data_IF_342462754827
#
_entry.id   IF_342462754827
#
_cell.length_a   1.000
_cell.length_b   1.000
_cell.length_c   1.000
_cell.angle_alpha   90.00
_cell.angle_beta   90.00
_cell.angle_gamma   90.00
#
_symmetry.space_group_name_H-M   'P 1'
#
loop_
_entity.id
_entity.type
_entity.pdbx_description
1 polymer ?
#
# COMPACT_ATOMS: atom_id res chain seq x y z
N UNK A 1 -6.18 -8.74 -11.60
CA UNK A 1 -4.43 -8.53 -12.18
C UNK A 1 -4.50 -7.07 -12.38
N UNK A 2 -5.27 -6.77 -13.91
CA UNK A 2 -5.51 -5.39 -14.29
C UNK A 2 -5.58 -4.28 -13.32
N UNK A 3 -6.68 -4.67 -12.45
CA UNK A 3 -7.43 -3.20 -11.35
C UNK A 3 -6.12 -3.33 -10.60
N UNK A 4 -5.23 -4.71 -10.10
CA UNK A 4 -4.39 -4.09 -8.78
C UNK A 4 -2.81 -3.77 -9.59
N UNK A 5 -2.87 -3.92 -10.64
CA UNK A 5 -1.02 -2.63 -11.80
C UNK A 5 -1.86 -1.50 -11.66
N UNK A 6 -3.32 -1.29 -12.01
CA UNK A 6 -3.64 0.30 -12.12
C UNK A 6 -3.57 0.92 -11.06
N UNK A 7 -4.00 0.79 -9.57
CA UNK A 7 -3.97 0.68 -8.13
C UNK A 7 -2.21 1.30 -7.83
N UNK A 8 -1.53 0.22 -8.26
CA UNK A 8 -0.17 0.14 -7.91
C UNK A 8 0.56 1.02 -8.75
N UNK A 9 0.24 1.25 -9.89
CA UNK A 9 0.71 2.40 -11.12
C UNK A 9 0.08 4.10 -10.67
N UNK A 10 -1.05 3.84 -9.75
CA UNK A 10 -1.02 5.57 -9.01
C UNK A 10 -0.39 5.44 -8.01
N UNK A 11 -0.32 4.31 -7.01
CA UNK A 11 0.91 4.16 -5.95
C UNK A 11 2.28 5.02 -6.61
N UNK A 12 2.76 4.51 -7.71
CA UNK A 12 3.92 4.91 -7.97
C UNK A 12 3.58 6.73 -8.66
N UNK A 13 3.05 6.79 -9.37
CA UNK A 13 2.50 8.05 -9.58
C UNK A 13 2.55 8.87 -8.31
N UNK A 14 1.75 8.81 -7.28
CA UNK A 14 1.58 9.49 -6.33
C UNK A 14 2.66 9.65 -5.36
N UNK A 15 3.70 8.87 -5.46
CA UNK A 15 5.16 8.97 -4.35
C UNK A 15 6.28 10.11 -5.57
N UNK A 16 5.81 9.80 -7.09
CA UNK A 16 7.21 10.19 -7.94
C UNK A 16 6.80 11.61 -7.83
N UNK A 17 5.65 11.99 -8.71
CA UNK A 17 5.11 13.42 -8.81
C UNK A 17 4.82 13.98 -7.72
N UNK A 18 4.81 13.94 -6.40
CA UNK A 18 4.96 15.26 -5.74
C UNK A 18 6.46 15.11 -5.50
N UNK A 19 7.17 14.04 -5.48
CA UNK A 19 8.86 14.22 -5.19
C UNK A 19 9.47 15.25 -6.13
N UNK A 20 8.97 15.04 -7.60
CA UNK A 20 10.06 16.09 -8.05
C UNK A 20 8.99 17.76 -7.89
N UNK A 21 7.74 17.43 -7.65
CA UNK A 21 7.11 19.05 -7.53
C UNK A 21 7.17 19.98 -6.27
N UNK A 22 7.60 19.03 -5.35
CA UNK A 22 7.54 19.49 -3.88
C UNK A 22 8.86 20.71 -4.04
N UNK A 23 10.04 20.50 -4.46
CA UNK A 23 11.11 21.01 -4.67
C UNK A 23 11.26 22.67 -5.34
N UNK A 24 9.96 22.86 -6.19
CA UNK A 24 9.76 24.11 -6.88
C UNK A 24 8.78 24.62 -6.53
N UNK A 25 7.96 24.22 -5.59
CA UNK A 25 6.49 24.77 -5.69
C UNK A 25 6.17 25.04 -4.16
N UNK A 26 7.03 23.63 -3.38
CA UNK A 26 6.89 24.03 -2.17
C UNK A 26 5.87 23.03 -1.28
N UNK A 27 6.21 22.68 -0.21
CA UNK A 27 5.22 21.41 0.33
C UNK A 27 4.14 21.71 0.72
N UNK A 28 3.22 22.90 0.92
CA UNK A 28 1.95 23.10 1.45
C UNK A 28 1.45 23.52 -0.25
N UNK A 29 1.41 23.83 -1.25
CA UNK A 29 1.34 23.91 -2.74
C UNK A 29 1.17 22.78 -3.63
N UNK A 30 1.86 21.91 -3.03
CA UNK A 30 2.07 20.25 -3.55
C UNK A 30 0.46 20.07 -3.98
N UNK A 31 -0.47 19.99 -2.33
CA UNK A 31 -1.83 19.57 -2.00
C UNK A 31 -2.18 20.08 -3.66
N UNK A 32 -2.52 21.16 -3.88
CA UNK A 32 -3.10 22.00 -5.12
C UNK A 32 -2.71 21.39 -6.26
N UNK A 33 -2.01 20.32 -6.39
CA UNK A 33 -1.18 20.02 -7.48
C UNK A 33 -2.33 18.15 -7.98
N UNK A 34 -2.88 17.51 -6.24
CA UNK A 34 -3.66 16.35 -6.45
C UNK A 34 -5.19 16.64 -7.03
N UNK A 35 -5.87 18.08 -6.88
CA UNK A 35 -7.15 18.28 -6.78
C UNK A 35 -7.48 18.46 -8.62
N UNK A 36 -6.52 19.13 -9.21
CA UNK A 36 -6.66 18.78 -10.65
C UNK A 36 -7.19 16.99 -11.03
N UNK A 37 -6.37 16.17 -10.37
CA UNK A 37 -6.50 14.88 -10.81
C UNK A 37 -8.06 14.28 -10.00
N UNK A 38 -7.78 14.73 -9.02
CA UNK A 38 -9.08 14.20 -8.52
C UNK A 38 -10.18 14.89 -9.11
N UNK A 39 -10.71 15.51 -9.79
CA UNK A 39 -11.42 16.51 -10.34
C UNK A 39 -11.92 15.63 -11.78
N UNK A 40 -10.37 15.58 -12.60
CA UNK A 40 -10.35 14.41 -13.37
C UNK A 40 -10.88 13.41 -13.43
N UNK A 41 -10.75 12.54 -12.34
CA UNK A 41 -10.97 10.96 -12.09
C UNK A 41 -12.47 10.94 -11.64
N UNK A 42 -12.83 11.95 -10.76
CA UNK A 42 -14.39 12.16 -10.28
C UNK A 42 -15.42 12.30 -11.79
N UNK A 43 -14.25 12.87 -12.68
CA UNK A 43 -15.62 13.45 -14.21
C UNK A 43 -15.31 12.22 -14.95
N UNK A 44 -14.17 11.26 -14.99
CA UNK A 44 -13.78 10.16 -15.34
C UNK A 44 -15.28 9.04 -14.98
N UNK A 45 -15.06 9.14 -13.61
CA UNK A 45 -16.09 7.62 -13.14
C UNK A 45 -17.22 8.32 -13.00
N UNK A 46 -18.08 9.58 -13.41
CA UNK A 46 -19.19 10.39 -13.82
C UNK A 46 -19.78 10.05 -14.87
N UNK A 47 -19.16 10.35 -16.55
CA UNK A 47 -19.05 10.03 -17.80
C UNK A 47 -18.68 8.34 -18.03
N UNK A 48 -18.06 7.49 -18.13
CA UNK A 48 -17.45 6.00 -17.57
C UNK A 48 -18.01 5.17 -17.57
N UNK A 49 -18.16 5.63 -16.14
CA UNK A 49 -18.65 4.18 -14.81
C UNK A 49 -20.10 4.19 -16.01
N UNK A 50 -20.59 3.16 -16.49
CA UNK A 50 -21.82 2.78 -16.79
C UNK A 50 -22.78 2.67 -15.43
N UNK A 51 -23.78 3.62 -15.58
CA UNK A 51 -24.96 3.09 -14.56
C UNK A 51 -25.60 1.72 -13.89
N UNK A 52 -25.03 1.16 -12.98
CA UNK A 52 -25.61 -0.03 -12.89
C UNK A 52 -27.30 0.14 -12.82
N UNK A 53 -27.81 -0.67 -13.57
CA UNK A 53 -29.22 -1.11 -13.78
C UNK A 53 -29.36 -1.51 -12.52
N UNK A 54 -29.94 -0.64 -11.14
CA UNK A 54 -30.51 -1.18 -10.08
C UNK A 54 -31.45 -2.01 -10.46
N UNK A 55 -31.22 -3.82 -10.45
CA UNK A 55 -32.67 -3.86 -11.00
C UNK A 55 -33.62 -3.76 -9.73
N UNK A 56 -34.76 -3.13 -10.24
CA UNK A 56 -35.85 -2.67 -9.14
C UNK A 56 -36.55 -4.07 -8.79
N UNK A 57 -36.60 -4.71 -7.65
CA UNK A 57 -36.77 -5.85 -7.30
C UNK A 57 -36.50 -6.93 -6.53
N UNK A 58 -34.64 -6.05 -6.19
CA UNK A 58 -34.17 -6.97 -5.16
C UNK A 58 -33.20 -6.92 -4.64
N UNK A 59 -33.72 -5.48 -4.03
CA UNK A 59 -33.10 -4.74 -3.18
C UNK A 59 -33.36 -5.22 -1.90
N UNK A 60 -32.33 -5.99 -1.19
CA UNK A 60 -32.72 -6.67 0.35
C UNK A 60 -33.50 -5.48 1.12
N UNK A 61 -34.40 -5.48 2.07
CA UNK A 61 -34.91 -4.58 2.99
C UNK A 61 -33.56 -4.32 4.07
N UNK A 62 -33.50 -3.38 4.36
CA UNK A 62 -32.25 -2.34 5.04
C UNK A 62 -32.48 -3.46 6.34
N UNK A 63 -32.78 -4.33 6.53
CA UNK A 63 -33.09 -5.44 7.62
C UNK A 63 -32.36 -6.82 7.15
N UNK A 64 -32.30 -6.93 5.99
CA UNK A 64 -31.91 -8.37 5.69
C UNK A 64 -30.40 -7.82 4.99
N UNK A 65 -30.44 -6.46 4.63
CA UNK A 65 -28.95 -5.95 4.53
C UNK A 65 -27.99 -5.98 5.70
N UNK A 66 -28.18 -5.80 6.30
CA UNK A 66 -27.91 -5.70 8.01
C UNK A 66 -27.81 -7.17 8.82
N UNK A 67 -28.71 -8.15 8.56
CA UNK A 67 -28.36 -9.09 8.49
C UNK A 67 -27.35 -9.78 7.81
N UNK A 68 -27.42 -9.70 7.03
CA UNK A 68 -26.03 -10.64 5.78
C UNK A 68 -24.66 -9.40 6.43
N UNK A 69 -24.74 -8.49 7.00
CA UNK A 69 -23.64 -7.78 7.85
C UNK A 69 -23.47 -8.33 8.53
N UNK A 70 -24.33 -8.62 9.45
CA UNK A 70 -24.18 -9.02 10.71
C UNK A 70 -23.25 -10.73 10.58
N UNK A 71 -24.01 -11.56 9.74
CA UNK A 71 -24.00 -13.06 9.36
C UNK A 71 -22.19 -12.79 8.65
N UNK A 72 -21.54 -11.83 8.06
CA UNK A 72 -20.78 -12.12 7.35
C UNK A 72 -19.36 -11.72 8.38
N UNK A 73 -20.10 -10.70 9.43
CA UNK A 73 -18.80 -10.42 10.57
C UNK A 73 -18.73 -11.54 11.81
N UNK A 74 -19.80 -12.30 11.98
CA UNK A 74 -19.93 -13.37 12.64
C UNK A 74 -19.31 -14.93 11.84
N UNK A 75 -19.03 -14.80 10.42
CA UNK A 75 -18.18 -15.76 10.01
C UNK A 75 -16.31 -15.30 10.23
N UNK A 76 -16.47 -14.00 10.39
CA UNK A 76 -15.27 -13.64 10.47
C UNK A 76 -14.85 -13.99 11.81
N UNK A 77 -15.63 -13.38 13.11
CA UNK A 77 -14.73 -13.76 14.25
C UNK A 77 -14.70 -15.40 14.14
N UNK A 78 -16.18 -16.00 13.84
CA UNK A 78 -15.92 -17.85 14.57
C UNK A 78 -14.88 -18.62 13.05
N UNK A 79 -14.72 -18.13 12.03
CA UNK A 79 -13.76 -18.93 11.68
C UNK A 79 -12.26 -18.41 11.64
N UNK A 80 -11.71 -19.49 12.16
CA UNK A 80 -10.28 -18.83 12.71
C UNK A 80 -9.23 -18.75 11.24
N UNK A 81 -9.59 -19.53 10.12
CA UNK A 81 -8.52 -18.94 9.23
C UNK A 81 -8.91 -17.98 8.61
N UNK A 82 -10.25 -17.66 8.63
CA UNK A 82 -10.71 -15.76 7.98
C UNK A 82 -10.07 -15.03 8.85
N UNK A 83 -10.27 -15.12 10.72
CA UNK A 83 -9.50 -14.45 11.15
C UNK A 83 -8.09 -13.94 10.99
N UNK A 84 -7.54 -15.28 10.89
CA UNK A 84 -5.76 -14.80 10.79
C UNK A 84 -5.52 -14.35 9.63
N UNK A 85 -6.46 -14.72 8.56
CA UNK A 85 -6.13 -13.89 7.34
C UNK A 85 -6.79 -12.00 7.45
N UNK A 86 -7.52 -11.79 7.75
CA UNK A 86 -7.98 -10.66 8.23
C UNK A 86 -6.53 -10.13 9.16
N UNK A 87 -6.42 -10.92 10.13
CA UNK A 87 -5.58 -10.25 10.89
C UNK A 87 -4.22 -9.63 10.19
N UNK A 88 -3.24 -10.56 9.34
CA UNK A 88 -2.56 -10.87 8.68
C UNK A 88 -2.18 -9.10 7.74
N UNK A 89 -3.88 -9.05 7.11
CA UNK A 89 -4.19 -8.37 6.04
C UNK A 89 -3.77 -6.91 6.62
N UNK A 90 -4.54 -6.38 7.89
CA UNK A 90 -4.70 -5.39 8.59
C UNK A 90 -3.07 -5.28 9.22
N UNK A 91 -2.36 -6.17 9.40
CA UNK A 91 -0.67 -5.94 9.50
C UNK A 91 -0.32 -5.16 8.53
N UNK A 92 -0.43 -6.14 7.42
CA UNK A 92 0.36 -5.35 5.97
C UNK A 92 -0.14 -4.24 5.36
N UNK A 93 -1.61 -3.81 5.99
CA UNK A 93 -2.35 -2.42 5.35
C UNK A 93 -1.72 -1.46 6.57
N UNK A 94 -1.44 -1.40 7.86
CA UNK A 94 -0.76 -0.90 8.73
C UNK A 94 0.63 -0.49 8.29
N UNK A 95 1.54 -1.42 7.72
CA UNK A 95 3.03 -0.92 7.57
C UNK A 95 2.73 -0.42 6.20
N UNK A 96 1.96 -0.97 5.23
CA UNK A 96 2.27 0.43 3.70
C UNK A 96 1.59 1.33 3.43
N UNK A 97 0.46 1.58 4.44
CA UNK A 97 -0.22 2.81 5.22
C UNK A 97 0.78 3.48 6.11
N UNK A 98 0.85 2.82 7.59
CA UNK A 98 1.94 3.93 8.34
C UNK A 98 3.08 4.49 7.83
N UNK A 99 3.84 3.36 7.36
CA UNK A 99 5.13 3.66 7.41
C UNK A 99 5.32 4.96 6.51
N UNK A 100 4.69 5.36 5.01
CA UNK A 100 4.83 6.65 4.20
C UNK A 100 4.73 7.85 5.48
N UNK A 101 4.00 7.57 6.60
CA UNK A 101 3.37 8.34 7.67
C UNK A 101 4.42 8.64 8.61
N UNK A 102 4.85 7.71 9.37
CA UNK A 102 5.33 7.93 10.46
C UNK A 102 7.20 8.08 10.31
N UNK A 103 7.79 7.23 9.00
CA UNK A 103 8.79 7.29 8.34
C UNK A 103 9.31 8.97 8.32
N UNK A 104 9.22 9.67 7.49
CA UNK A 104 8.82 10.87 7.32
C UNK A 104 9.10 11.77 8.46
N UNK A 105 8.44 11.70 9.77
CA UNK A 105 8.79 12.04 10.84
C UNK A 105 9.95 11.69 11.84
N UNK A 106 10.42 10.29 10.97
CA UNK A 106 11.58 10.26 11.95
C UNK A 106 12.54 10.15 11.26
N UNK A 107 12.46 10.53 9.91
CA UNK A 107 13.81 10.65 9.06
C UNK A 107 14.18 11.94 8.42
N UNK A 108 13.04 12.79 8.33
CA UNK A 108 12.83 14.22 7.33
C UNK A 108 12.97 15.39 8.87
N UNK A 109 12.65 14.74 10.13
CA UNK A 109 12.03 15.96 11.44
C UNK A 109 13.64 15.81 12.04
N UNK A 110 13.57 17.18 12.68
CA UNK A 110 14.28 16.93 14.22
C UNK A 110 13.53 17.04 15.34
N UNK A 111 11.95 17.27 15.09
CA UNK A 111 10.85 17.27 16.33
C UNK A 111 10.68 15.74 17.07
N UNK A 112 10.90 15.47 18.47
CA UNK A 112 10.28 14.27 18.37
C UNK A 112 11.35 13.18 18.92
N UNK A 113 12.54 13.63 19.01
CA UNK A 113 13.60 12.47 18.56
C UNK A 113 13.63 11.93 16.53
N UNK A 114 13.43 12.61 16.00
CA UNK A 114 13.62 12.76 14.54
C UNK A 114 15.45 12.58 14.53
N UNK A 115 16.10 11.92 13.22
CA UNK A 115 17.42 11.83 13.18
C UNK A 115 17.42 12.99 11.83
N UNK A 116 16.85 13.38 11.09
CA UNK A 116 16.67 14.82 10.09
C UNK A 116 17.68 14.41 8.59
N UNK A 117 18.11 12.94 8.38
CA UNK A 117 19.43 12.26 7.72
C UNK A 117 18.63 12.91 6.13
N UNK A 118 17.10 12.82 5.22
CA UNK A 118 16.97 12.73 4.93
C UNK A 118 15.99 14.16 4.64
N UNK A 119 15.84 14.17 3.64
CA UNK A 119 14.64 15.38 3.00
C UNK A 119 13.73 14.52 2.25
N UNK A 120 12.40 15.35 2.35
CA UNK A 120 10.85 14.71 2.48
C UNK A 120 10.89 14.46 1.05
N UNK A 121 11.49 15.06 -0.17
CA UNK A 121 11.35 14.43 -1.70
C UNK A 121 12.11 13.53 -1.32
N UNK A 122 13.44 13.28 -1.05
CA UNK A 122 14.52 12.09 -1.17
C UNK A 122 13.76 10.85 -0.57
N UNK A 123 13.06 10.63 0.74
CA UNK A 123 12.26 9.91 1.34
C UNK A 123 11.01 9.79 0.13
N UNK A 124 9.98 10.26 -0.13
CA UNK A 124 9.16 10.03 -1.12
C UNK A 124 9.81 9.52 -2.43
N UNK A 125 10.66 9.74 -2.99
CA UNK A 125 11.34 8.80 -3.76
C UNK A 125 11.96 7.50 -3.36
N UNK A 126 12.30 7.29 -2.44
CA UNK A 126 13.02 5.89 -1.82
C UNK A 126 11.74 4.99 -1.51
N UNK A 127 10.55 5.98 -0.76
CA UNK A 127 9.04 4.88 -0.33
C UNK A 127 7.93 4.21 -2.02
N UNK A 128 8.45 5.46 -3.13
CA UNK A 128 8.10 5.10 -4.46
C UNK A 128 8.66 3.92 -5.09
N UNK A 129 9.77 3.28 -4.49
CA UNK A 129 10.75 1.97 -5.12
C UNK A 129 9.81 0.87 -4.78
N UNK A 130 8.98 0.91 -3.54
CA UNK A 130 8.05 0.16 -2.65
C UNK A 130 7.15 -0.38 -3.82
N UNK A 131 6.14 0.91 -4.42
CA UNK A 131 5.47 0.88 -5.82
C UNK A 131 5.78 -0.06 -6.59
N UNK A 132 6.90 0.31 -7.20
CA UNK A 132 7.33 -0.05 -8.65
C UNK A 132 7.69 -1.24 -8.40
N UNK A 133 8.67 -1.63 -7.39
CA UNK A 133 8.87 -3.31 -7.08
C UNK A 133 7.48 -4.01 -6.58
N UNK A 134 6.60 -3.42 -6.48
CA UNK A 134 4.98 -4.37 -5.81
C UNK A 134 4.69 -4.59 -7.67
N UNK A 135 4.90 -3.52 -8.17
CA UNK A 135 4.20 -3.73 -9.76
C UNK A 135 4.93 -4.51 -10.54
N UNK A 136 6.31 -5.05 -10.42
CA UNK A 136 7.06 -5.72 -11.04
C UNK A 136 6.38 -7.42 -10.55
N UNK A 137 6.76 -7.40 -8.92
CA UNK A 137 6.60 -8.77 -8.75
C UNK A 137 5.05 -9.13 -8.05
N UNK A 138 4.50 -8.01 -8.76
CA UNK A 138 3.02 -8.78 -8.48
C UNK A 138 2.27 -9.91 -9.49
N UNK A 139 3.15 -9.55 -10.99
CA UNK A 139 3.06 -10.62 -12.19
C UNK A 139 3.63 -12.23 -11.44
N UNK A 140 4.79 -11.55 -11.08
CA UNK A 140 5.27 -13.07 -10.49
C UNK A 140 4.92 -13.38 -9.63
N UNK A 141 4.19 -13.27 -8.16
CA UNK A 141 3.73 -13.75 -7.11
C UNK A 141 2.11 -14.11 -7.96
N UNK A 142 1.56 -13.66 -8.95
CA UNK A 142 0.21 -14.37 -9.16
C UNK A 142 0.62 -15.71 -9.70
N UNK A 143 1.52 -15.63 -10.53
CA UNK A 143 2.03 -17.39 -11.23
C UNK A 143 2.70 -18.11 -10.29
N UNK A 144 3.29 -17.75 -9.59
CA UNK A 144 4.03 -18.50 -8.59
C UNK A 144 3.44 -18.88 -7.68
N UNK A 145 1.91 -18.37 -7.29
CA UNK A 145 0.93 -18.66 -6.23
C UNK A 145 0.10 -19.69 -6.79
N UNK A 146 0.26 -19.35 -7.79
CA UNK A 146 -0.82 -20.42 -8.80
C UNK A 146 -0.32 -22.09 -9.24
N UNK A 147 0.57 -22.15 -9.46
CA UNK A 147 1.36 -22.95 -9.21
C UNK A 147 2.12 -23.69 -8.05
N UNK A 148 2.64 -23.10 -7.18
CA UNK A 148 3.29 -23.95 -5.81
C UNK A 148 1.75 -23.85 -4.45
N UNK A 149 0.88 -22.60 -4.25
CA UNK A 149 0.00 -22.58 -3.77
C UNK A 149 0.41 -21.25 -2.85
N UNK A 150 -0.49 -20.56 -1.84
CA UNK A 150 -0.26 -19.09 -1.41
C UNK A 150 0.43 -19.14 0.24
N UNK A 151 0.17 -20.57 0.35
CA UNK A 151 0.69 -20.33 1.95
C UNK A 151 1.84 -20.43 2.44
N UNK A 152 2.72 -21.04 1.27
CA UNK A 152 4.39 -20.77 1.60
C UNK A 152 5.10 -19.89 1.21
N UNK A 153 4.57 -19.06 0.19
CA UNK A 153 5.67 -17.61 -0.29
C UNK A 153 5.06 -16.74 0.94
N UNK A 154 3.74 -16.66 0.91
CA UNK A 154 3.13 -15.93 1.91
C UNK A 154 3.58 -15.54 3.69
N UNK A 155 4.25 -17.11 4.02
CA UNK A 155 5.20 -17.04 5.36
C UNK A 155 6.00 -16.64 4.95
N UNK A 156 7.04 -16.85 3.92
CA UNK A 156 8.77 -16.75 3.62
C UNK A 156 9.19 -15.30 3.29
N UNK A 157 8.03 -15.09 2.16
CA UNK A 157 8.61 -14.10 1.11
C UNK A 157 7.15 -12.76 1.82
N UNK A 158 6.19 -13.26 2.28
CA UNK A 158 5.32 -12.06 2.61
C UNK A 158 5.90 -11.51 4.09
N UNK A 159 5.44 -12.37 5.31
CA UNK A 159 5.76 -12.15 6.65
C UNK A 159 7.19 -11.93 6.91
N UNK A 160 7.73 -12.73 6.46
CA UNK A 160 9.65 -12.61 6.95
C UNK A 160 10.35 -11.42 5.89
N UNK A 161 10.04 -11.10 4.91
CA UNK A 161 10.37 -9.90 4.06
C UNK A 161 10.01 -8.69 4.43
N UNK A 162 8.74 -8.88 5.18
CA UNK A 162 8.06 -7.53 5.54
C UNK A 162 8.46 -7.25 7.12
N UNK A 163 9.41 -7.91 7.92
CA UNK A 163 9.78 -8.30 9.01
C UNK A 163 10.99 -7.64 9.38
N UNK A 164 11.71 -8.32 8.22
CA UNK A 164 13.17 -7.89 7.76
C UNK A 164 13.23 -6.00 7.17
N UNK A 165 11.99 -6.10 6.40
CA UNK A 165 12.66 -4.75 5.45
C UNK A 165 11.81 -3.75 6.79
N UNK A 166 11.55 -3.81 7.51
CA UNK A 166 11.06 -3.08 8.20
C UNK A 166 11.71 -2.47 9.48
N UNK A 167 12.73 -3.68 9.73
CA UNK A 167 13.69 -3.53 10.76
C UNK A 167 14.88 -2.50 9.81
N UNK A 168 15.21 -3.01 9.05
CA UNK A 168 16.24 -2.88 7.96
C UNK A 168 15.90 -1.05 8.23
N UNK A 169 14.46 -0.66 7.37
CA UNK A 169 13.93 0.70 7.60
C UNK A 169 14.17 2.17 8.76
N UNK A 170 14.23 1.12 10.03
CA UNK A 170 14.43 1.61 11.20
C UNK A 170 16.20 1.58 11.71
N UNK A 171 17.19 0.39 11.02
CA UNK A 171 17.96 0.35 11.82
C UNK A 171 19.00 1.08 10.73
N UNK A 172 18.84 0.83 9.39
CA UNK A 172 19.60 1.49 8.23
C UNK A 172 20.49 2.36 8.63
N UNK A 173 19.28 4.04 8.76
CA UNK A 173 19.56 5.28 9.18
C UNK A 173 20.47 5.31 9.94
N UNK A 174 20.15 4.34 11.24
CA UNK A 174 21.33 4.40 12.64
C UNK A 174 22.72 3.94 12.22
N UNK A 175 23.31 2.99 11.44
CA UNK A 175 24.49 2.55 10.81
C UNK A 175 25.22 3.32 10.14
N UNK A 176 24.40 3.41 9.16
CA UNK A 176 24.42 3.72 7.30
C UNK A 176 24.65 4.96 7.29
N UNK A 177 23.99 5.66 8.23
CA UNK A 177 23.45 7.98 7.74
C UNK A 177 22.98 7.63 6.64
N UNK A 178 22.92 8.73 6.04
CA UNK A 178 22.41 9.07 4.30
C UNK A 178 22.50 8.07 3.50
N UNK A 179 22.50 6.88 3.58
CA UNK A 179 22.69 6.12 2.88
C UNK A 179 21.29 5.90 1.71
N UNK A 180 21.02 6.56 0.60
CA UNK A 180 20.19 6.23 0.06
C UNK A 180 20.11 4.77 -0.82
N UNK A 181 20.99 4.57 -1.22
CA UNK A 181 21.31 2.67 -1.93
C UNK A 181 20.92 1.86 -1.04
N UNK A 182 21.10 1.87 0.69
CA UNK A 182 20.95 0.69 1.31
C UNK A 182 19.20 0.66 1.75
N UNK A 183 18.73 2.88 1.59
CA UNK A 183 17.22 2.34 1.81
C UNK A 183 16.01 1.62 0.94
N UNK A 184 17.16 2.59 -0.81
CA UNK A 184 16.61 1.49 -1.71
C UNK A 184 16.21 -0.05 -1.28
N UNK A 185 17.28 -0.68 -1.14
CA UNK A 185 17.55 -2.04 -0.69
C UNK A 185 16.32 -2.34 -0.12
N UNK A 186 16.27 -1.76 1.55
CA UNK A 186 14.67 -2.05 2.21
C UNK A 186 13.74 -2.00 1.61
N UNK A 187 13.38 -0.74 1.03
CA UNK A 187 12.25 -1.10 0.11
C UNK A 187 12.04 -1.88 -0.67
N UNK A 188 12.90 -2.33 -1.75
CA UNK A 188 13.58 -3.20 -2.25
C UNK A 188 12.32 -5.15 -1.58
N UNK A 189 12.88 -5.10 -0.38
CA UNK A 189 12.19 -6.39 0.45
C UNK A 189 11.46 -5.76 1.14
N UNK A 190 10.65 -4.85 1.70
CA UNK A 190 9.28 -4.30 1.85
C UNK A 190 8.55 -4.40 0.56
N UNK A 191 8.64 -4.15 -0.76
CA UNK A 191 8.03 -3.89 -2.04
C UNK A 191 7.66 -5.57 -1.73
N UNK A 192 8.61 -6.57 -2.48
CA UNK A 192 8.46 -7.82 -2.59
C UNK A 192 7.76 -8.82 -1.17
N UNK A 193 7.55 -8.38 0.01
CA UNK A 193 6.64 -8.52 1.21
C UNK A 193 5.33 -8.22 0.70
N UNK A 194 5.36 -6.85 0.64
CA UNK A 194 3.71 -6.40 0.31
C UNK A 194 3.15 -7.04 -0.94
N UNK A 195 3.49 -7.16 -1.49
CA UNK A 195 3.41 -8.09 -3.28
C UNK A 195 3.00 -9.01 -2.88
N UNK A 196 3.26 -10.04 -1.86
CA UNK A 196 3.13 -11.37 -1.80
C UNK A 196 1.44 -11.47 -1.24
N UNK A 197 1.23 -9.99 0.05
CA UNK A 197 0.07 -10.23 0.13
C UNK A 197 -0.99 -9.80 -0.59
N UNK A 198 -0.73 -8.64 -1.67
CA UNK A 198 -1.90 -8.32 -2.51
C UNK A 198 -2.24 -9.43 -3.56
N UNK A 199 -1.58 -10.33 -3.60
CA UNK A 199 -1.66 -11.40 -4.24
C UNK A 199 -2.81 -12.42 -3.31
N UNK A 200 -2.96 -12.53 -2.51
CA UNK A 200 -3.96 -13.12 -1.41
C UNK A 200 -5.25 -13.04 -2.55
N UNK A 201 -5.89 -14.19 -2.60
CA UNK A 201 -7.30 -14.47 -3.22
C UNK A 201 -8.12 -13.63 -1.85
N UNK A 202 -9.02 -13.07 -2.14
CA UNK A 202 -9.84 -12.14 -1.87
C UNK A 202 -11.53 -12.60 -1.46
#
# INVERSE_FOLDING_TARGET
FVWTCFSLGIGVFGAYLPSFIMPIVGEYKTFWFALPFSIVGTLMCFFFVPKNKVVKGEGLSRKEQLKELAEGATILVTNRKILICAIIRIINNLLLYGFPVIMPLYLCTTHNGGINIFKTEEWMRIWGFVFVITLIFNTFWGWFMDRYGWVWPMRWFGCAALAVGSVAFYYIPQWFGANAVMMIIASIIVGIGTCAFSSLPT
#
